data_IF_676543178482
#
_entry.id   IF_676543178482
#
_cell.length_a   1.000
_cell.length_b   1.000
_cell.length_c   1.000
_cell.angle_alpha   90.00
_cell.angle_beta   90.00
_cell.angle_gamma   90.00
#
_symmetry.space_group_name_H-M   'P 1'
#
loop_
_entity.id
_entity.type
_entity.pdbx_description
1 polymer ?
#
# COMPACT_ATOMS: atom_id res chain seq x y z
N UNK A 1 10.03 -14.31 4.38
CA UNK A 1 11.54 -15.18 4.57
C UNK A 1 12.20 -15.30 3.21
N UNK A 2 12.83 -14.52 2.88
CA UNK A 2 14.08 -14.64 1.32
C UNK A 2 14.59 -16.33 1.53
N UNK A 3 14.71 -17.60 0.60
CA UNK A 3 15.29 -18.04 0.74
C UNK A 3 16.96 -18.02 0.79
N UNK A 4 17.61 -18.63 1.94
CA UNK A 4 18.79 -18.28 2.21
C UNK A 4 19.85 -18.45 0.57
N UNK A 5 19.76 -18.87 -0.38
CA UNK A 5 19.81 -18.60 -1.86
C UNK A 5 19.95 -17.48 -2.25
N UNK A 6 18.75 -16.82 -2.14
CA UNK A 6 18.84 -15.26 -2.16
C UNK A 6 19.69 -14.46 -1.51
N UNK A 7 20.27 -14.87 -0.48
CA UNK A 7 21.40 -13.97 0.13
C UNK A 7 22.51 -14.21 -0.18
N UNK A 8 22.89 -15.30 -0.62
CA UNK A 8 24.53 -15.48 -1.48
C UNK A 8 24.39 -14.70 -2.91
N UNK A 9 23.76 -15.01 -3.63
CA UNK A 9 23.36 -14.33 -4.96
C UNK A 9 24.02 -12.55 -4.48
N UNK A 10 23.21 -11.94 -4.02
CA UNK A 10 23.53 -10.78 -3.66
C UNK A 10 25.05 -10.24 -2.86
N UNK A 11 25.43 -11.54 -2.37
CA UNK A 11 26.68 -11.12 -1.81
C UNK A 11 28.11 -11.50 -2.87
N UNK A 12 27.71 -12.14 -3.83
CA UNK A 12 28.88 -12.60 -4.66
C UNK A 12 28.85 -11.01 -5.77
N UNK A 13 27.56 -10.73 -6.15
CA UNK A 13 26.89 -9.25 -7.03
C UNK A 13 28.11 -8.04 -6.32
N UNK A 14 28.15 -7.66 -5.45
CA UNK A 14 28.65 -6.87 -4.53
C UNK A 14 30.46 -7.02 -5.00
N UNK A 15 31.01 -7.80 -4.86
CA UNK A 15 32.37 -7.71 -5.43
C UNK A 15 32.67 -7.88 -7.09
N UNK A 16 31.40 -7.85 -7.47
CA UNK A 16 31.89 -7.44 -9.27
C UNK A 16 31.89 -5.72 -9.18
N UNK A 17 30.98 -5.21 -8.30
CA UNK A 17 30.39 -4.04 -8.03
C UNK A 17 31.80 -2.94 -7.37
N UNK A 18 32.51 -3.55 -6.74
CA UNK A 18 33.66 -2.92 -5.80
C UNK A 18 34.46 -3.10 -6.85
N UNK A 19 34.96 -4.04 -7.87
CA UNK A 19 36.12 -3.88 -8.60
C UNK A 19 35.81 -3.10 -9.81
N UNK A 20 34.40 -2.65 -10.30
CA UNK A 20 34.17 -1.58 -10.84
C UNK A 20 33.85 -0.13 -10.36
N UNK A 21 33.77 0.10 -9.01
CA UNK A 21 33.88 1.16 -8.13
C UNK A 21 34.83 1.79 -8.43
N UNK A 22 36.05 0.51 -7.67
CA UNK A 22 37.12 0.99 -7.43
C UNK A 22 37.55 1.59 -8.99
N UNK A 23 37.62 0.87 -9.93
CA UNK A 23 38.53 1.37 -11.19
C UNK A 23 37.65 2.95 -11.49
N UNK A 24 36.21 2.95 -11.07
CA UNK A 24 35.23 4.60 -11.28
C UNK A 24 35.84 5.35 -10.38
N UNK A 25 36.47 4.90 -9.09
CA UNK A 25 37.00 5.92 -8.32
C UNK A 25 38.75 6.52 -8.47
N UNK A 26 39.09 5.54 -8.90
CA UNK A 26 40.29 6.27 -9.60
C UNK A 26 40.69 7.12 -10.71
N UNK A 27 39.44 6.71 -11.41
CA UNK A 27 39.50 7.44 -12.89
C UNK A 27 38.60 9.39 -12.11
N UNK A 28 37.81 9.28 -10.90
CA UNK A 28 37.36 10.31 -10.40
C UNK A 28 38.23 10.86 -9.44
N UNK A 29 39.50 10.16 -8.93
CA UNK A 29 40.44 10.45 -8.54
C UNK A 29 41.41 11.30 -9.36
N UNK A 30 41.74 11.01 -10.57
CA UNK A 30 42.46 11.89 -11.12
C UNK A 30 41.74 12.73 -11.98
N UNK A 31 40.19 13.08 -11.55
CA UNK A 31 39.22 14.61 -11.97
C UNK A 31 39.34 15.71 -10.84
N UNK A 32 39.37 14.95 -9.43
CA UNK A 32 39.14 15.83 -8.48
C UNK A 32 40.05 16.18 -7.74
N UNK A 33 41.76 16.17 -8.52
CA UNK A 33 42.76 17.12 -7.50
C UNK A 33 43.21 18.58 -8.21
N UNK A 34 41.63 19.08 -8.68
CA UNK A 34 41.54 20.70 -8.40
C UNK A 34 40.51 20.95 -7.67
N UNK A 35 41.12 21.80 -6.92
CA UNK A 35 40.22 22.41 -5.76
C UNK A 35 39.74 22.24 -4.76
N UNK A 36 39.82 23.26 -3.82
CA UNK A 36 40.14 22.66 -2.08
C UNK A 36 38.98 23.96 -1.30
N UNK A 37 38.77 22.69 0.05
CA UNK A 37 38.41 23.38 1.00
C UNK A 37 36.93 23.39 2.23
N UNK A 38 36.98 23.16 2.93
CA UNK A 38 36.05 23.71 4.43
C UNK A 38 34.51 23.57 4.23
N UNK A 39 33.81 23.38 5.01
CA UNK A 39 34.45 22.75 6.23
C UNK A 39 32.88 23.01 7.05
N UNK A 40 31.67 21.93 7.68
CA UNK A 40 30.48 22.04 8.41
C UNK A 40 30.32 22.14 10.17
N UNK A 41 30.13 22.77 10.74
CA UNK A 41 29.99 22.55 12.18
C UNK A 41 28.65 22.08 12.93
N UNK A 42 28.30 21.11 13.26
CA UNK A 42 27.23 20.60 14.15
C UNK A 42 26.59 21.50 14.95
N UNK A 43 24.99 21.60 14.72
CA UNK A 43 23.95 21.60 15.73
C UNK A 43 23.34 20.71 16.26
N UNK A 44 22.79 20.67 17.58
CA UNK A 44 22.00 19.56 18.25
C UNK A 44 20.05 19.43 18.40
N UNK A 45 19.82 18.90 18.10
CA UNK A 45 18.00 19.01 17.98
C UNK A 45 17.70 18.25 19.34
N UNK A 46 16.73 19.04 20.04
CA UNK A 46 16.02 18.92 21.10
C UNK A 46 15.05 18.31 20.34
N UNK A 47 14.39 17.56 21.12
CA UNK A 47 12.75 16.87 21.04
C UNK A 47 11.67 17.65 21.98
N UNK A 48 10.41 17.65 21.29
CA UNK A 48 9.42 18.26 21.42
C UNK A 48 7.93 17.26 21.81
N UNK A 49 7.00 17.10 22.62
CA UNK A 49 6.36 16.39 23.30
C UNK A 49 4.66 16.89 22.31
N UNK A 50 4.58 16.38 21.53
CA UNK A 50 2.97 16.34 21.25
C UNK A 50 2.79 15.36 19.90
N UNK A 51 1.86 14.50 19.74
CA UNK A 51 1.63 13.43 18.55
C UNK A 51 1.14 14.31 17.55
N UNK A 52 1.96 14.49 16.60
CA UNK A 52 1.57 15.42 15.52
C UNK A 52 1.42 14.40 14.30
N UNK A 53 -0.02 13.89 14.16
CA UNK A 53 -0.07 13.16 13.16
C UNK A 53 0.18 14.06 12.08
N UNK A 54 0.29 13.48 10.70
CA UNK A 54 0.73 14.20 9.69
C UNK A 54 -0.82 13.66 8.93
N UNK A 55 -1.36 15.23 8.70
CA UNK A 55 -3.07 15.46 8.08
C UNK A 55 -2.89 14.98 6.68
N UNK A 56 -3.83 14.06 6.03
CA UNK A 56 -3.77 13.46 4.79
C UNK A 56 -4.55 14.56 4.20
N UNK A 57 -5.37 15.43 4.33
CA UNK A 57 -5.87 16.52 3.94
C UNK A 57 -5.17 17.74 3.65
N UNK A 58 -3.86 17.79 4.13
CA UNK A 58 -2.55 18.81 3.66
C UNK A 58 -1.52 18.19 3.01
N UNK A 59 -1.37 18.90 1.69
CA UNK A 59 -0.76 19.35 0.65
C UNK A 59 0.44 19.71 0.69
N UNK A 60 1.50 19.65 1.19
CA UNK A 60 2.89 20.00 0.88
C UNK A 60 3.60 19.97 -0.36
N UNK A 61 4.26 20.35 -0.99
CA UNK A 61 4.98 20.45 -2.04
C UNK A 61 6.31 19.95 -1.56
N UNK A 62 6.35 18.77 -1.38
CA UNK A 62 7.90 18.27 -1.12
C UNK A 62 8.66 17.37 -2.38
N UNK A 63 9.68 18.74 -2.66
CA UNK A 63 10.84 18.53 -3.34
C UNK A 63 12.05 17.81 -2.81
N UNK A 64 11.55 16.07 -2.67
CA UNK A 64 12.60 15.18 -1.80
C UNK A 64 13.08 14.75 -3.62
N UNK A 65 14.68 15.51 -2.88
CA UNK A 65 15.56 14.57 -3.76
C UNK A 65 16.25 13.49 -3.14
N UNK A 66 15.60 12.21 -3.45
CA UNK A 66 16.04 11.19 -2.56
C UNK A 66 17.77 10.76 -2.79
N UNK A 67 18.52 10.88 -1.70
CA UNK A 67 19.97 10.84 -1.85
C UNK A 67 19.89 9.54 -0.82
N UNK A 68 20.16 8.21 -1.44
CA UNK A 68 20.55 7.02 -0.06
C UNK A 68 21.72 7.05 0.50
N UNK A 69 22.16 7.30 1.65
CA UNK A 69 23.32 7.17 2.68
C UNK A 69 22.88 5.79 3.52
N UNK A 70 23.56 4.51 3.18
CA UNK A 70 23.87 4.00 4.27
C UNK A 70 24.84 3.15 4.04
N UNK A 71 26.01 3.59 5.11
CA UNK A 71 27.15 3.17 5.60
C UNK A 71 27.06 1.40 6.24
N UNK A 72 27.69 0.39 5.29
CA UNK A 72 27.10 -0.74 6.21
C UNK A 72 28.85 -1.30 6.21
N UNK A 73 29.60 -1.63 7.26
CA UNK A 73 30.96 -2.27 7.82
C UNK A 73 31.14 -3.90 7.41
N UNK A 74 32.10 -3.99 6.96
CA UNK A 74 32.69 -5.30 6.23
C UNK A 74 33.10 -5.82 8.01
N UNK A 75 32.85 -7.43 7.70
CA UNK A 75 33.75 -8.34 8.43
C UNK A 75 34.30 -9.23 7.69
N UNK A 76 35.34 -9.96 7.27
CA UNK A 76 35.82 -10.30 6.60
C UNK A 76 35.63 -11.82 7.29
N UNK A 77 35.20 -12.97 6.76
CA UNK A 77 35.55 -14.28 6.77
C UNK A 77 35.09 -15.38 5.69
N UNK A 78 36.48 -16.01 5.26
CA UNK A 78 36.43 -16.64 4.02
C UNK A 78 35.88 -18.35 3.56
N UNK A 79 35.69 -18.43 2.75
CA UNK A 79 35.67 -19.72 1.81
C UNK A 79 33.77 -21.00 1.78
N UNK A 80 33.76 -20.92 0.86
CA UNK A 80 33.07 -21.77 0.25
C UNK A 80 32.96 -21.66 -1.51
N UNK A 81 33.64 -22.07 -2.23
CA UNK A 81 33.46 -22.50 -3.46
C UNK A 81 32.88 -23.68 -3.30
N UNK A 82 31.44 -23.84 -4.43
CA UNK A 82 31.00 -24.76 -5.22
C UNK A 82 29.49 -24.75 -5.26
N UNK A 83 28.53 -23.97 -5.76
CA UNK A 83 27.33 -24.46 -6.44
C UNK A 83 26.95 -23.50 -7.67
N UNK A 84 27.48 -22.68 -8.33
CA UNK A 84 27.03 -22.13 -10.03
C UNK A 84 27.44 -23.43 -10.85
N UNK A 85 26.20 -24.30 -11.21
CA UNK A 85 26.29 -24.91 -12.52
C UNK A 85 25.68 -24.11 -13.32
N UNK A 86 26.54 -23.24 -14.17
CA UNK A 86 26.52 -22.79 -15.57
C UNK A 86 25.51 -22.21 -15.90
N UNK A 87 24.23 -21.36 -15.80
CA UNK A 87 23.48 -20.73 -15.87
C UNK A 87 24.33 -19.43 -17.19
N UNK A 88 23.33 -19.66 -18.51
CA UNK A 88 23.99 -18.35 -19.70
C UNK A 88 23.71 -17.46 -19.03
N UNK A 89 24.53 -16.00 -19.48
CA UNK A 89 24.42 -14.70 -19.28
C UNK A 89 22.68 -14.62 -19.39
N UNK A 90 21.90 -15.25 -20.23
CA UNK A 90 20.59 -15.18 -20.54
C UNK A 90 20.37 -15.86 -19.40
N UNK A 91 20.51 -16.70 -18.94
CA UNK A 91 19.46 -17.36 -17.35
C UNK A 91 19.54 -16.54 -16.21
N UNK A 92 21.00 -16.23 -16.18
CA UNK A 92 21.40 -14.97 -15.13
C UNK A 92 20.37 -13.78 -15.06
N UNK A 93 20.29 -13.23 -16.30
CA UNK A 93 19.56 -11.92 -16.12
C UNK A 93 17.77 -12.14 -16.25
N UNK A 94 17.45 -13.07 -16.85
CA UNK A 94 15.90 -13.43 -16.25
C UNK A 94 15.75 -13.99 -14.78
N UNK A 95 16.65 -14.38 -14.66
CA UNK A 95 16.19 -14.82 -12.73
C UNK A 95 16.53 -13.52 -12.00
N UNK A 96 17.59 -12.24 -12.71
CA UNK A 96 17.52 -10.95 -12.15
C UNK A 96 16.31 -10.47 -12.10
N UNK A 97 16.05 -10.57 -13.67
CA UNK A 97 14.58 -9.19 -13.88
C UNK A 97 12.96 -10.30 -13.44
N UNK A 98 13.53 -11.08 -13.30
CA UNK A 98 11.95 -11.96 -12.36
C UNK A 98 12.13 -11.44 -10.78
N UNK A 99 12.88 -10.93 -10.49
CA UNK A 99 12.51 -10.31 -8.91
C UNK A 99 12.40 -9.16 -9.17
N UNK A 100 12.10 -8.10 -10.10
CA UNK A 100 11.49 -7.37 -10.42
C UNK A 100 10.15 -6.90 -10.33
N UNK A 101 9.59 -6.06 -9.69
CA UNK A 101 8.17 -5.61 -9.73
C UNK A 101 8.00 -5.25 -11.17
N UNK A 102 6.40 -4.75 -11.89
CA UNK A 102 6.17 -4.27 -13.03
C UNK A 102 7.01 -2.62 -12.96
N UNK A 103 6.53 -2.08 -11.66
CA UNK A 103 7.54 -0.81 -12.02
C UNK A 103 8.67 -0.99 -12.27
N UNK A 104 9.75 -1.52 -11.87
CA UNK A 104 10.76 -1.61 -12.12
C UNK A 104 11.24 -2.73 -13.07
N UNK A 105 10.26 -3.19 -13.93
CA UNK A 105 10.60 -3.82 -15.03
C UNK A 105 10.07 -2.67 -16.15
N UNK A 106 9.95 -1.78 -15.99
CA UNK A 106 9.21 -0.79 -17.06
C UNK A 106 10.49 0.18 -16.54
N UNK A 107 10.93 -0.05 -15.68
CA UNK A 107 12.03 1.30 -15.38
C UNK A 107 13.10 0.88 -16.50
N UNK A 108 13.18 -0.58 -15.82
CA UNK A 108 14.58 -1.36 -17.08
C UNK A 108 14.31 -1.55 -18.42
N UNK A 109 13.25 -1.48 -18.49
CA UNK A 109 13.09 -1.27 -19.92
C UNK A 109 13.63 0.29 -20.92
N UNK A 110 13.59 1.30 -19.89
CA UNK A 110 13.88 2.66 -20.46
C UNK A 110 15.22 2.70 -20.35
N UNK A 111 16.00 2.17 -19.63
CA UNK A 111 17.68 2.26 -19.68
C UNK A 111 18.43 1.81 -20.71
N UNK A 112 18.37 0.65 -21.76
CA UNK A 112 18.89 1.16 -23.13
C UNK A 112 18.12 -0.03 -24.13
N UNK A 113 18.71 0.19 -25.27
CA UNK A 113 17.58 -0.55 -26.21
C UNK A 113 18.05 -2.52 -25.78
N UNK A 114 19.05 -2.55 -25.24
CA UNK A 114 18.99 -4.53 -25.39
C UNK A 114 17.91 -4.56 -24.15
N UNK A 115 17.66 -4.13 -23.10
CA UNK A 115 16.90 -4.55 -22.08
C UNK A 115 15.89 -4.04 -22.26
N UNK A 116 15.51 -3.33 -23.10
CA UNK A 116 13.56 -3.31 -23.93
C UNK A 116 13.69 -4.59 -24.85
N UNK A 117 14.17 -5.03 -25.68
CA UNK A 117 14.47 -6.50 -26.50
C UNK A 117 14.03 -7.84 -25.40
N UNK A 118 15.17 -7.86 -24.44
CA UNK A 118 14.93 -8.54 -23.67
C UNK A 118 13.97 -8.87 -22.85
N UNK A 119 13.36 -8.04 -22.37
CA UNK A 119 12.03 -8.00 -21.53
C UNK A 119 11.03 -8.38 -22.54
N UNK A 120 11.09 -7.38 -23.65
CA UNK A 120 10.41 -7.70 -24.81
C UNK A 120 9.98 -9.87 -25.07
N UNK A 121 11.37 -10.20 -24.94
CA UNK A 121 10.70 -11.30 -25.49
C UNK A 121 10.60 -12.09 -24.42
N UNK A 122 10.95 -11.84 -23.47
CA UNK A 122 10.44 -12.86 -22.07
C UNK A 122 9.52 -11.99 -21.58
N UNK A 123 8.31 -11.53 -22.06
CA UNK A 123 7.46 -10.94 -21.81
C UNK A 123 6.30 -11.54 -20.78
N UNK A 124 5.69 -12.43 -21.63
CA UNK A 124 5.31 -13.63 -21.18
C UNK A 124 5.51 -14.19 -19.60
N UNK A 125 6.35 -14.81 -19.63
CA UNK A 125 7.12 -15.76 -18.27
C UNK A 125 6.88 -14.66 -16.85
N UNK A 126 7.69 -13.41 -17.59
CA UNK A 126 7.74 -12.10 -16.57
C UNK A 126 6.57 -12.20 -15.61
N UNK A 127 5.68 -11.31 -16.54
CA UNK A 127 4.38 -10.92 -16.44
C UNK A 127 4.08 -12.05 -15.64
N UNK A 128 3.53 -13.58 -15.91
CA UNK A 128 3.10 -14.51 -15.41
C UNK A 128 3.65 -14.82 -14.38
N UNK A 129 4.86 -14.48 -13.71
CA UNK A 129 5.11 -15.04 -12.19
C UNK A 129 4.69 -13.70 -11.35
N UNK A 130 4.75 -12.55 -12.14
CA UNK A 130 4.07 -11.13 -11.18
C UNK A 130 2.56 -11.66 -10.68
N UNK A 131 1.72 -12.25 -11.79
CA UNK A 131 0.49 -12.61 -11.41
C UNK A 131 0.36 -13.79 -10.59
N UNK A 132 1.02 -14.68 -10.68
CA UNK A 132 -0.02 -15.77 -10.57
C UNK A 132 1.39 -16.47 -9.34
N UNK A 133 2.36 -16.23 -9.20
CA UNK A 133 3.47 -16.51 -8.20
C UNK A 133 3.19 -15.54 -6.82
N UNK A 134 3.22 -14.57 -7.46
CA UNK A 134 3.52 -12.92 -6.59
C UNK A 134 2.33 -12.33 -6.30
N UNK A 135 1.32 -12.40 -7.01
CA UNK A 135 -0.12 -11.99 -6.48
C UNK A 135 -0.22 -10.49 -6.17
N UNK A 136 0.94 -9.75 -7.42
CA UNK A 136 0.45 -8.28 -7.35
C UNK A 136 -0.54 -7.56 -7.19
N UNK A 137 -1.84 -8.63 -7.19
CA UNK A 137 -2.42 -7.84 -7.43
C UNK A 137 -4.13 -8.84 -6.91
N UNK A 138 -4.74 -8.07 -6.11
CA UNK A 138 -5.56 -8.64 -5.13
C UNK A 138 -6.56 -9.61 -5.94
N UNK A 139 -7.13 -8.68 -7.34
CA UNK A 139 -8.07 -9.46 -8.31
C UNK A 139 -7.43 -9.84 -9.65
N UNK A 140 -7.45 -10.71 -10.04
CA UNK A 140 -6.41 -11.06 -10.93
C UNK A 140 -7.19 -11.14 -12.65
N UNK A 141 -7.41 -10.68 -13.54
CA UNK A 141 -8.78 -10.84 -14.69
C UNK A 141 -7.45 -11.99 -15.32
N UNK A 142 -7.41 -12.61 -15.46
CA UNK A 142 -6.99 -13.55 -16.79
C UNK A 142 -7.28 -13.55 -18.26
N UNK A 143 -6.29 -13.74 -18.60
CA UNK A 143 -6.33 -13.68 -20.54
C UNK A 143 -5.02 -14.72 -20.64
N UNK A 144 -5.31 -15.19 -21.94
CA UNK A 144 -4.49 -16.11 -22.89
C UNK A 144 -2.84 -15.54 -22.55
N UNK A 145 -3.06 -14.82 -22.27
CA UNK A 145 -1.44 -13.57 -21.98
C UNK A 145 -1.43 -13.11 -20.68
N UNK A 146 -0.12 -13.90 -20.07
CA UNK A 146 0.60 -13.27 -18.77
C UNK A 146 0.53 -11.71 -18.61
N UNK A 147 1.28 -11.54 -19.83
CA UNK A 147 1.22 -9.61 -19.82
C UNK A 147 -0.50 -8.97 -19.80
N UNK A 148 -1.41 -9.60 -20.80
CA UNK A 148 -2.50 -9.15 -21.09
C UNK A 148 -3.27 -9.19 -19.82
N UNK A 149 -3.11 -10.46 -18.65
CA UNK A 149 -3.62 -10.65 -17.53
C UNK A 149 -3.30 -9.18 -16.35
N UNK A 150 -2.17 -9.37 -16.26
CA UNK A 150 -1.35 -7.98 -15.50
C UNK A 150 -2.20 -6.50 -16.21
N UNK A 151 -2.14 -6.55 -17.46
CA UNK A 151 -2.34 -5.13 -18.02
C UNK A 151 -3.73 -4.63 -17.18
N UNK A 152 -5.15 -6.24 -17.58
CA UNK A 152 -6.37 -6.22 -17.15
C UNK A 152 -6.37 -5.79 -15.27
N UNK A 153 -5.44 -6.71 -14.80
CA UNK A 153 -5.57 -6.60 -12.83
C UNK A 153 -5.58 -5.52 -12.67
N UNK A 154 -3.91 -4.88 -13.66
CA UNK A 154 -4.02 -2.94 -13.26
C UNK A 154 -4.98 -2.07 -13.30
N UNK A 155 -5.83 -2.61 -14.76
CA UNK A 155 -6.70 -1.45 -15.41
C UNK A 155 -7.92 -1.88 -13.73
N UNK A 156 -7.97 -3.33 -13.88
CA UNK A 156 -9.26 -3.21 -12.65
C UNK A 156 -9.26 -2.66 -11.03
N UNK A 157 -7.51 -2.75 -10.80
CA UNK A 157 -7.40 -1.58 -9.22
C UNK A 157 -7.52 -0.28 -9.28
N UNK A 158 -7.10 0.25 -10.54
CA UNK A 158 -6.97 1.77 -10.95
C UNK A 158 -8.53 1.94 -10.91
N UNK A 159 -9.77 1.00 -12.21
CA UNK A 159 -10.83 1.33 -12.09
C UNK A 159 -11.31 1.61 -10.26
N UNK A 160 -10.80 0.48 -9.12
CA UNK A 160 -11.47 0.60 -7.97
C UNK A 160 -11.28 1.55 -7.11
N UNK A 161 -9.62 2.17 -6.97
CA UNK A 161 -9.07 3.51 -6.42
C UNK A 161 -10.07 4.62 -7.24
N UNK A 162 -10.42 4.44 -8.52
CA UNK A 162 -11.10 5.85 -8.86
C UNK A 162 -12.43 6.05 -8.65
N UNK A 163 -13.16 4.89 -8.26
CA UNK A 163 -14.13 4.42 -8.22
C UNK A 163 -14.55 5.29 -6.41
N UNK A 164 -13.33 4.42 -5.64
CA UNK A 164 -13.30 4.95 -4.16
C UNK A 164 -13.15 6.67 -4.21
N UNK A 165 -11.80 7.25 -4.60
CA UNK A 165 -11.73 8.60 -4.69
C UNK A 165 -12.70 9.44 -5.17
N UNK A 166 -13.66 9.18 -5.99
CA UNK A 166 -14.37 9.84 -6.32
C UNK A 166 -15.86 9.71 -5.51
N UNK A 167 -15.76 8.28 -4.64
CA UNK A 167 -17.28 8.82 -3.38
C UNK A 167 -16.72 9.16 -2.58
N UNK A 168 -15.37 9.85 -1.84
CA UNK A 168 -14.67 10.45 -1.04
C UNK A 168 -14.81 12.07 -1.83
N UNK A 169 -14.25 12.13 -3.02
CA UNK A 169 -14.06 13.51 -3.02
C UNK A 169 -15.02 14.86 -3.36
N UNK A 170 -16.18 14.78 -2.69
CA UNK A 170 -17.12 15.89 -2.17
C UNK A 170 -16.51 16.33 -0.61
N UNK A 171 -16.49 15.43 0.23
CA UNK A 171 -16.15 15.89 1.35
C UNK A 171 -14.35 15.56 1.60
N UNK A 172 -13.49 14.84 0.71
CA UNK A 172 -12.06 15.25 0.79
C UNK A 172 -11.61 16.75 0.26
N UNK A 173 -12.64 17.55 -0.68
CA UNK A 173 -12.52 18.59 -1.47
C UNK A 173 -12.67 19.88 0.31
N UNK A 174 -14.12 19.35 0.57
CA UNK A 174 -14.21 20.27 1.72
C UNK A 174 -12.91 20.26 2.89
N UNK A 175 -12.66 19.59 2.91
CA UNK A 175 -11.85 18.94 3.91
C UNK A 175 -10.19 19.88 4.17
N UNK A 176 -9.93 19.37 2.67
CA UNK A 176 -8.73 20.00 1.93
C UNK A 176 -8.65 21.26 1.96
N UNK A 177 -9.88 22.06 1.18
CA UNK A 177 -9.86 23.18 1.29
C UNK A 177 -10.18 24.16 2.75
N UNK A 178 -10.69 24.12 4.04
CA UNK A 178 -10.82 24.14 5.09
C UNK A 178 -9.45 23.82 5.78
N UNK A 179 -8.64 22.70 5.79
CA UNK A 179 -7.34 22.81 6.29
C UNK A 179 -6.40 23.75 5.41
N UNK A 180 -6.14 23.89 4.24
CA UNK A 180 -5.82 24.84 3.77
C UNK A 180 -5.67 26.18 4.18
N UNK A 181 -6.78 26.51 4.59
CA UNK A 181 -7.13 27.77 5.55
C UNK A 181 -6.94 28.18 6.87
N UNK A 182 -6.77 27.32 6.98
CA UNK A 182 -6.52 27.43 8.88
C UNK A 182 -5.29 26.51 9.51
N UNK A 183 -4.60 26.78 10.24
CA UNK A 183 -3.33 26.06 11.00
C UNK A 183 -3.83 24.51 11.83
N UNK A 184 -4.52 25.63 12.71
CA UNK A 184 -5.17 24.79 13.83
C UNK A 184 -6.41 23.82 13.16
N UNK A 185 -6.36 23.12 12.06
CA UNK A 185 -7.48 22.80 11.48
C UNK A 185 -8.41 21.61 11.89
N UNK A 186 -7.03 20.51 13.11
CA UNK A 186 -7.60 19.17 13.56
C UNK A 186 -7.74 17.89 13.55
N UNK A 187 -7.99 17.95 11.66
CA UNK A 187 -8.49 16.63 11.25
C UNK A 187 -6.88 15.95 10.08
N UNK A 188 -7.25 14.77 11.11
CA UNK A 188 -5.98 13.93 10.65
C UNK A 188 -6.55 13.08 9.98
N UNK A 189 -7.18 12.21 9.28
CA UNK A 189 -7.45 11.07 8.21
C UNK A 189 -8.57 10.75 8.17
N UNK A 190 -9.40 10.41 6.98
CA UNK A 190 -10.40 9.52 6.95
C UNK A 190 -9.64 7.72 7.62
N UNK A 191 -11.12 7.26 8.24
CA UNK A 191 -10.97 5.85 8.57
C UNK A 191 -10.01 5.05 7.51
N UNK A 192 -10.66 4.79 6.55
CA UNK A 192 -10.17 4.48 5.00
C UNK A 192 -8.49 4.47 5.06
N UNK A 193 -8.16 5.54 5.36
CA UNK A 193 -6.68 5.95 4.51
C UNK A 193 -5.50 5.38 5.59
N UNK A 194 -5.91 5.15 6.48
CA UNK A 194 -5.16 4.77 8.00
C UNK A 194 -4.83 3.19 8.29
N UNK A 195 -5.50 2.63 7.82
CA UNK A 195 -5.37 0.26 7.40
C UNK A 195 -5.82 0.34 6.48
N UNK A 196 -4.39 -0.99 6.74
CA UNK A 196 -4.53 -1.88 5.14
C UNK A 196 -4.60 -3.02 5.49
N UNK A 197 -5.38 -4.65 4.62
CA UNK A 197 -5.67 -5.07 5.09
C UNK A 197 -4.77 -6.70 4.25
N UNK A 198 -3.83 -7.19 4.68
CA UNK A 198 -3.09 -7.91 3.98
C UNK A 198 -3.69 -8.92 3.05
N UNK A 199 -4.73 -9.51 3.31
CA UNK A 199 -5.88 -10.16 2.85
C UNK A 199 -7.36 -9.71 2.34
N UNK A 200 -7.40 -9.51 0.75
CA UNK A 200 -8.38 -8.48 0.04
C UNK A 200 -9.52 -9.34 0.08
N UNK A 201 -9.61 -10.96 0.88
CA UNK A 201 -11.01 -11.06 1.03
C UNK A 201 -11.63 -10.74 2.56
N UNK A 202 -10.60 -10.43 3.09
CA UNK A 202 -10.89 -9.78 4.84
C UNK A 202 -10.73 -8.73 4.36
N UNK A 203 -10.34 -7.59 3.61
CA UNK A 203 -10.05 -6.27 3.03
C UNK A 203 -11.83 -5.82 2.86
N UNK A 204 -12.44 -6.83 1.87
CA UNK A 204 -13.73 -6.18 1.03
C UNK A 204 -14.53 -6.82 2.56
N UNK A 205 -14.46 -7.40 3.13
CA UNK A 205 -15.72 -8.03 3.70
C UNK A 205 -15.84 -7.23 4.87
N UNK A 206 -14.39 -6.67 5.57
CA UNK A 206 -14.61 -5.37 6.22
C UNK A 206 -15.42 -4.62 5.62
N UNK A 207 -14.97 -4.23 4.71
CA UNK A 207 -15.10 -3.03 3.65
C UNK A 207 -16.42 -2.53 3.76
N UNK A 208 -17.11 -3.86 3.39
CA UNK A 208 -18.71 -3.80 3.80
C UNK A 208 -19.53 -3.75 5.00
N UNK A 209 -18.91 -4.98 5.64
CA UNK A 209 -19.47 -5.09 6.90
C UNK A 209 -19.04 -3.57 8.26
N UNK A 210 -17.96 -2.93 7.58
CA UNK A 210 -17.94 -1.25 8.15
C UNK A 210 -17.67 -0.50 7.60
N UNK A 211 -18.75 -0.72 5.90
CA UNK A 211 -19.34 0.76 4.98
C UNK A 211 -19.19 1.89 6.13
N UNK A 212 -20.06 2.11 6.45
CA UNK A 212 -20.56 3.43 7.22
C UNK A 212 -19.03 3.88 8.08
N UNK A 213 -18.37 3.43 8.59
CA UNK A 213 -17.37 3.52 9.22
C UNK A 213 -15.78 4.46 8.49
N UNK A 214 -15.60 3.67 6.93
CA UNK A 214 -14.77 3.89 6.36
C UNK A 214 -14.43 5.44 6.10
N UNK A 215 -15.94 6.04 5.62
CA UNK A 215 -16.14 7.17 5.44
C UNK A 215 -15.95 8.05 6.64
N UNK A 216 -15.76 7.68 7.88
CA UNK A 216 -15.37 8.54 9.57
C UNK A 216 -14.28 9.32 9.14
N UNK A 217 -14.25 10.67 9.70
CA UNK A 217 -13.18 11.46 9.51
C UNK A 217 -13.06 11.90 10.96
N UNK A 218 -10.83 11.10 11.41
CA UNK A 218 -10.75 11.64 12.65
C UNK A 218 -10.18 12.63 12.91
N UNK A 219 -10.57 13.56 13.72
CA UNK A 219 -10.54 14.67 14.12
C UNK A 219 -10.02 15.43 15.80
N UNK A 220 -9.52 16.07 16.23
CA UNK A 220 -8.47 16.10 17.39
C UNK A 220 -9.51 16.25 18.58
N UNK A 221 -10.16 17.35 18.25
CA UNK A 221 -11.82 17.30 19.16
C UNK A 221 -13.13 18.06 18.78
N UNK A 222 -14.28 18.36 19.62
CA UNK A 222 -14.96 18.43 18.92
C UNK A 222 -15.01 19.73 18.25
N UNK A 223 -14.53 20.67 19.20
CA UNK A 223 -14.57 22.14 18.68
C UNK A 223 -13.89 22.48 17.29
N UNK A 224 -12.80 21.84 16.73
CA UNK A 224 -12.45 21.46 15.56
C UNK A 224 -13.17 21.19 14.77
N UNK A 225 -14.38 20.07 15.06
CA UNK A 225 -15.46 19.64 14.47
C UNK A 225 -16.40 20.70 14.10
N UNK A 226 -16.73 21.91 14.91
CA UNK A 226 -17.64 22.75 15.33
C UNK A 226 -17.56 23.85 14.10
N UNK A 227 -16.13 23.92 14.50
CA UNK A 227 -15.24 25.12 13.34
C UNK A 227 -15.44 25.01 12.31
N UNK A 228 -15.03 23.62 11.80
CA UNK A 228 -15.16 23.56 10.17
C UNK A 228 -16.30 23.55 9.91
N UNK A 229 -17.86 22.86 10.70
CA UNK A 229 -19.08 23.34 10.65
C UNK A 229 -19.85 24.70 10.07
N UNK A 230 -19.10 25.41 10.90
CA UNK A 230 -19.48 26.95 10.96
C UNK A 230 -19.30 27.42 9.48
N UNK A 231 -17.89 26.82 8.78
CA UNK A 231 -16.97 27.93 8.15
C UNK A 231 -17.17 27.21 6.41
N UNK A 232 -17.23 26.08 6.56
CA UNK A 232 -17.47 24.51 5.78
C UNK A 232 -19.13 24.90 4.93
N UNK A 233 -18.68 25.10 3.37
CA UNK A 233 -20.16 25.59 2.82
C UNK A 233 -20.45 23.79 2.66
N UNK A 234 -19.66 22.96 2.75
CA UNK A 234 -20.26 21.25 2.21
C UNK A 234 -21.46 21.37 3.34
N UNK A 235 -22.67 20.62 2.43
CA UNK A 235 -23.88 20.26 3.08
C UNK A 235 -24.07 18.68 2.88
N UNK A 236 -23.46 18.06 4.26
CA UNK A 236 -23.59 16.89 3.23
C UNK A 236 -23.18 15.95 5.54
N UNK A 237 -23.66 14.70 5.31
CA UNK A 237 -23.06 13.53 6.55
C UNK A 237 -21.83 13.87 6.49
N UNK A 238 -21.63 14.06 7.52
CA UNK A 238 -19.89 13.43 8.34
C UNK A 238 -19.91 13.02 9.48
N UNK A 239 -19.46 12.06 9.86
CA UNK A 239 -19.08 11.23 10.67
C UNK A 239 -18.32 11.73 11.62
N UNK A 240 -17.55 11.88 12.53
CA UNK A 240 -16.46 12.39 13.14
C UNK A 240 -16.12 11.58 14.49
N UNK A 241 -14.65 11.15 14.06
CA UNK A 241 -14.66 10.30 15.61
C UNK A 241 -13.20 11.20 15.88
N UNK A 242 -13.30 12.10 17.53
CA UNK A 242 -12.73 12.39 18.08
C UNK A 242 -11.24 11.69 18.39
N UNK A 243 -9.89 11.69 18.10
CA UNK A 243 -8.63 11.10 18.03
C UNK A 243 -8.46 10.66 19.99
N UNK A 244 -8.44 12.33 20.43
CA UNK A 244 -8.25 12.09 22.03
C UNK A 244 -9.39 11.97 22.54
N UNK A 245 -9.79 10.94 22.97
CA UNK A 245 -10.98 10.12 24.07
C UNK A 245 -10.43 9.78 25.14
N UNK A 246 -10.29 9.94 25.86
CA UNK A 246 -10.38 9.62 27.58
C UNK A 246 -11.09 8.56 27.66
N UNK A 247 -12.42 8.44 27.04
CA UNK A 247 -13.31 7.24 27.24
C UNK A 247 -13.34 6.16 25.89
N UNK A 248 -12.38 5.88 25.56
CA UNK A 248 -12.00 4.85 24.96
C UNK A 248 -12.12 3.37 25.27
N UNK A 249 -12.79 2.57 25.33
CA UNK A 249 -13.40 1.39 25.89
C UNK A 249 -12.09 0.77 26.01
N UNK A 250 -11.59 -0.25 26.92
CA UNK A 250 -10.34 -0.95 27.45
C UNK A 250 -11.26 -2.72 26.71
N UNK A 251 -11.00 -3.00 25.19
CA UNK A 251 -11.59 -3.73 24.76
C UNK A 251 -10.55 -5.07 25.04
N UNK A 252 -10.87 -5.93 25.70
CA UNK A 252 -10.54 -7.43 25.68
C UNK A 252 -10.52 -8.51 24.81
N UNK A 253 -10.52 -9.03 23.79
CA UNK A 253 -10.77 -9.90 23.09
C UNK A 253 -10.49 -11.08 23.85
N UNK A 254 -11.58 -11.57 23.86
CA UNK A 254 -11.56 -13.64 24.12
C UNK A 254 -10.73 -14.20 23.75
N UNK A 255 -10.56 -15.22 24.07
CA UNK A 255 -9.41 -16.41 23.42
C UNK A 255 -10.91 -16.98 22.79
N UNK A 256 -10.43 -17.65 21.56
CA UNK A 256 -11.79 -18.44 20.96
C UNK A 256 -10.58 -19.26 20.53
N UNK A 257 -11.52 -20.65 20.98
CA UNK A 257 -10.98 -22.32 20.08
C UNK A 257 -12.09 -22.32 19.67
N UNK A 258 -12.36 -22.43 18.09
CA UNK A 258 -13.25 -22.84 17.44
C UNK A 258 -12.67 -23.08 16.38
N UNK A 259 -13.00 -24.12 15.43
CA UNK A 259 -12.95 -24.69 14.15
C UNK A 259 -13.04 -23.31 13.04
N UNK A 260 -11.84 -23.43 12.48
CA UNK A 260 -12.70 -22.02 11.33
C UNK A 260 -12.05 -20.87 11.57
N UNK A 261 -11.98 -20.82 13.13
CA UNK A 261 -11.26 -19.01 13.99
C UNK A 261 -9.99 -18.85 13.23
N UNK A 262 -10.07 -17.85 12.59
CA UNK A 262 -9.05 -17.16 11.52
C UNK A 262 -8.57 -15.79 12.42
N UNK A 263 -8.82 -15.86 13.57
CA UNK A 263 -8.70 -14.16 14.52
C UNK A 263 -9.54 -13.08 14.42
N UNK A 264 -9.19 -12.10 15.20
CA UNK A 264 -10.06 -10.78 15.63
C UNK A 264 -9.40 -9.98 13.56
N UNK A 265 -11.18 -9.33 13.00
CA UNK A 265 -10.63 -8.54 12.12
C UNK A 265 -9.44 -7.23 12.76
N UNK A 266 -9.12 -6.90 14.09
CA UNK A 266 -8.00 -6.06 14.68
C UNK A 266 -6.78 -6.65 14.51
N UNK A 267 -6.31 -7.91 14.59
CA UNK A 267 -5.04 -8.74 14.40
C UNK A 267 -4.88 -8.57 13.16
N UNK A 268 -5.69 -8.96 11.64
CA UNK A 268 -5.56 -8.46 10.33
C UNK A 268 -4.89 -7.11 9.45
N UNK A 269 -4.89 -6.25 10.80
CA UNK A 269 -4.86 -4.47 10.60
C UNK A 269 -3.48 -4.27 10.37
N UNK A 270 -2.85 -3.75 9.59
CA UNK A 270 -1.78 -3.34 9.44
C UNK A 270 -1.87 -1.63 9.29
N UNK A 271 -1.11 -1.26 10.32
CA UNK A 271 -1.18 0.40 10.05
C UNK A 271 -0.54 1.30 8.62
N UNK A 272 -1.18 2.18 8.29
CA UNK A 272 -0.34 2.71 7.72
C UNK A 272 0.79 3.84 8.50
N UNK A 273 2.03 4.13 8.11
CA UNK A 273 2.94 4.42 8.66
C UNK A 273 2.61 6.17 9.32
N UNK A 274 2.73 5.93 10.25
CA UNK A 274 2.62 7.58 11.34
C UNK A 274 1.14 7.60 12.15
N UNK A 275 0.54 6.63 11.86
CA UNK A 275 -0.79 6.54 12.15
C UNK A 275 -0.66 5.22 13.27
N UNK A 276 0.20 4.61 13.90
CA UNK A 276 -0.18 3.35 14.79
C UNK A 276 -0.06 3.78 15.86
N UNK A 277 -0.33 5.13 16.79
CA UNK A 277 -0.78 5.01 18.10
C UNK A 277 -2.45 4.84 17.87
N UNK A 278 -2.93 5.33 16.75
CA UNK A 278 -4.21 4.61 17.04
C UNK A 278 -4.57 3.44 16.62
N UNK A 279 -4.15 2.71 16.91
CA UNK A 279 -4.36 1.45 16.55
C UNK A 279 -5.25 0.39 17.40
N UNK A 280 -5.10 0.75 18.76
CA UNK A 280 -5.27 -0.05 20.08
C UNK A 280 -6.34 1.21 20.20
N UNK A 281 -7.14 1.83 20.18
CA UNK A 281 -7.80 2.93 20.42
C UNK A 281 -8.95 3.06 19.16
N UNK A 282 -9.03 4.12 18.11
CA UNK A 282 -9.74 4.19 17.03
C UNK A 282 -10.13 3.02 16.40
N UNK A 283 -9.03 2.21 15.42
CA UNK A 283 -9.34 1.16 14.86
C UNK A 283 -9.72 0.02 15.89
N UNK A 284 -9.16 -0.55 17.33
CA UNK A 284 -9.98 -1.37 17.80
C UNK A 284 -11.49 -1.18 18.23
N UNK A 285 -11.78 0.13 18.62
CA UNK A 285 -12.89 1.07 18.94
C UNK A 285 -13.88 0.44 17.72
N UNK A 286 -13.14 0.73 16.70
CA UNK A 286 -13.96 0.86 15.08
C UNK A 286 -14.60 -0.53 14.67
N UNK A 287 -13.50 -1.37 14.08
CA UNK A 287 -13.42 -2.96 14.41
C UNK A 287 -13.88 -3.77 15.13
N UNK A 288 -14.23 -3.15 16.64
CA UNK A 288 -14.85 -3.96 17.62
C UNK A 288 -14.35 -5.47 17.87
N UNK A 289 -14.87 -6.34 18.47
CA UNK A 289 -14.31 -7.45 18.50
C UNK A 289 -14.94 -8.42 17.40
N UNK A 290 -14.74 -8.02 16.37
CA UNK A 290 -15.23 -8.50 14.95
C UNK A 290 -14.54 -9.97 14.80
N UNK A 291 -14.94 -11.17 15.04
CA UNK A 291 -14.64 -12.19 14.73
C UNK A 291 -14.70 -12.96 13.24
N UNK A 292 -13.04 -13.52 12.52
CA UNK A 292 -13.55 -14.07 11.43
C UNK A 292 -13.44 -15.29 11.34
N UNK A 293 -14.40 -15.83 10.61
CA UNK A 293 -14.31 -17.23 10.42
C UNK A 293 -13.93 -17.61 8.76
N UNK A 294 -13.36 -18.93 8.68
CA UNK A 294 -13.31 -19.20 7.06
C UNK A 294 -14.68 -19.61 6.46
N UNK A 295 -15.83 -20.10 6.73
CA UNK A 295 -16.69 -20.68 6.31
C UNK A 295 -17.81 -19.72 7.44
N UNK A 296 -19.41 -19.92 6.79
CA UNK A 296 -20.24 -19.35 7.42
C UNK A 296 -21.00 -20.74 8.51
N UNK A 297 -20.56 -21.87 8.00
CA UNK A 297 -20.97 -22.68 8.51
C UNK A 297 -20.11 -22.99 10.16
N UNK A 298 -19.19 -22.61 9.86
CA UNK A 298 -17.81 -22.88 11.13
C UNK A 298 -18.59 -21.97 11.76
N UNK A 299 -18.35 -20.13 11.38
CA UNK A 299 -19.37 -19.46 12.28
C UNK A 299 -20.29 -19.21 12.67
N UNK A 300 -21.65 -19.89 12.29
CA UNK A 300 -22.92 -20.69 12.78
C UNK A 300 -22.70 -21.26 13.91
N UNK A 301 -22.16 -22.48 13.77
CA UNK A 301 -21.73 -23.10 14.73
C UNK A 301 -21.19 -22.58 16.01
N UNK A 302 -20.46 -21.89 15.63
CA UNK A 302 -19.59 -20.80 16.96
C UNK A 302 -21.17 -20.54 17.39
N UNK A 303 -21.63 -19.32 16.78
CA UNK A 303 -22.35 -18.43 16.96
C UNK A 303 -23.83 -19.53 18.28
N UNK A 304 -24.13 -20.58 17.57
CA UNK A 304 -24.64 -21.51 18.57
C UNK A 304 -24.30 -22.22 19.65
N UNK A 305 -22.81 -22.35 20.03
CA UNK A 305 -22.17 -22.60 21.13
C UNK A 305 -21.93 -21.52 21.95
N UNK A 306 -21.75 -20.66 21.67
CA UNK A 306 -22.26 -19.14 22.75
C UNK A 306 -23.29 -18.24 23.06
N UNK A 307 -24.68 -19.20 22.14
CA UNK A 307 -25.71 -18.59 22.13
C UNK A 307 -25.93 -16.96 21.96
N UNK A 308 -25.20 -16.49 20.81
CA UNK A 308 -25.20 -15.65 19.92
C UNK A 308 -24.92 -15.52 18.47
N UNK A 309 -25.59 -14.29 17.76
CA UNK A 309 -25.05 -14.84 16.41
C UNK A 309 -23.61 -14.52 15.89
N UNK A 310 -23.00 -14.95 15.26
CA UNK A 310 -21.61 -14.81 15.26
C UNK A 310 -21.11 -13.64 14.82
N UNK A 311 -20.50 -13.13 15.23
CA UNK A 311 -19.98 -11.40 14.60
C UNK A 311 -19.72 -10.93 13.51
N UNK A 312 -18.78 -12.20 12.67
CA UNK A 312 -18.68 -12.17 10.91
C UNK A 312 -17.87 -13.36 10.62
N UNK A 313 -18.38 -13.56 9.21
CA UNK A 313 -17.95 -14.83 8.35
C UNK A 313 -17.46 -14.29 6.93
N UNK A 314 -16.11 -15.12 6.75
CA UNK A 314 -15.25 -14.69 5.79
C UNK A 314 -15.55 -15.65 4.43
N UNK A 315 -16.29 -15.25 3.76
CA UNK A 315 -16.60 -16.16 2.32
C UNK A 315 -17.80 -17.33 2.81
N UNK A 316 -18.71 -17.55 2.00
CA UNK A 316 -19.34 -17.30 1.05
C UNK A 316 -20.29 -16.34 0.56
N UNK A 317 -20.37 -15.32 -0.78
CA UNK A 317 -20.63 -15.83 -1.52
C UNK A 317 -20.61 -14.71 -3.03
N UNK A 318 -19.51 -15.33 -3.90
CA UNK A 318 -19.43 -14.94 -5.18
C UNK A 318 -21.46 -14.44 -6.11
N UNK A 319 -22.06 -15.55 -5.41
CA UNK A 319 -23.63 -15.79 -5.71
C UNK A 319 -24.65 -14.51 -4.74
N UNK A 320 -23.91 -14.86 -3.71
CA UNK A 320 -25.09 -14.18 -2.79
C UNK A 320 -24.67 -12.47 -3.05
N UNK A 321 -23.47 -12.28 -3.98
CA UNK A 321 -22.96 -11.04 -4.51
C UNK A 321 -24.45 -10.71 -5.78
N UNK A 322 -24.91 -11.68 -6.27
CA UNK A 322 -25.73 -11.28 -7.33
C UNK A 322 -27.13 -11.08 -6.88
N UNK A 323 -27.78 -11.60 -6.00
CA UNK A 323 -28.64 -11.33 -5.67
C UNK A 323 -29.17 -10.13 -4.22
N UNK A 324 -28.05 -9.77 -3.59
CA UNK A 324 -27.56 -8.79 -2.74
C UNK A 324 -27.56 -7.40 -3.36
N UNK A 325 -26.50 -8.05 -4.54
CA UNK A 325 -25.92 -6.97 -6.29
C UNK A 325 -26.50 -6.27 -6.51
N UNK A 326 -28.05 -5.64 -6.09
CA UNK A 326 -28.89 -4.72 -6.58
C UNK A 326 -29.29 -3.72 -5.70
N UNK A 327 -28.93 -3.78 -4.37
CA UNK A 327 -29.10 -3.00 -3.24
C UNK A 327 -28.41 -2.22 -2.81
N UNK A 328 -27.47 -3.11 -2.91
CA UNK A 328 -25.62 -2.31 -2.29
C UNK A 328 -24.67 -1.98 -3.27
N UNK A 329 -25.03 -2.09 -4.27
CA UNK A 329 -23.60 -1.41 -4.90
C UNK A 329 -23.56 -0.21 -5.12
N UNK A 330 -23.83 0.30 -4.05
CA UNK A 330 -23.49 2.12 -3.53
C UNK A 330 -22.43 2.33 -2.97
N UNK A 331 -21.28 1.28 -2.37
CA UNK A 331 -20.22 1.63 -1.80
C UNK A 331 -18.99 1.15 -2.22
N UNK A 332 -18.54 2.27 -3.18
CA UNK A 332 -17.21 2.30 -3.65
C UNK A 332 -15.75 2.11 -2.49
N UNK A 333 -15.96 2.36 -1.55
CA UNK A 333 -15.07 2.65 -0.19
C UNK A 333 -14.53 1.46 -0.19
N UNK A 334 -12.77 1.61 0.04
CA UNK A 334 -12.15 0.43 0.18
C UNK A 334 -11.32 1.10 1.62
N UNK A 335 -10.40 0.43 2.18
CA UNK A 335 -9.15 0.52 3.30
C UNK A 335 -8.07 0.82 2.34
N UNK A 336 -7.17 1.71 2.76
CA UNK A 336 -5.98 1.87 2.32
C UNK A 336 -4.78 0.84 1.16
N UNK A 337 -4.28 1.33 0.33
CA UNK A 337 -3.99 0.64 -0.83
C UNK A 337 -2.22 1.24 -1.10
N UNK A 338 -1.43 0.31 -1.36
CA UNK A 338 -0.47 0.89 -2.02
C UNK A 338 0.11 1.94 -2.94
N UNK A 339 -1.45 1.63 -3.88
CA UNK A 339 -1.46 2.82 -5.22
C UNK A 339 -1.94 4.12 -3.83
N UNK A 340 -2.80 4.05 -2.92
CA UNK A 340 -3.71 4.95 -2.52
C UNK A 340 -2.44 5.93 -1.65
N UNK A 341 -1.34 5.26 -1.20
CA UNK A 341 -0.59 5.75 -0.59
C UNK A 341 0.67 6.47 -1.46
N UNK A 342 0.97 5.73 -2.51
CA UNK A 342 1.64 6.97 -3.65
C UNK A 342 1.28 8.17 -4.08
N UNK A 343 -0.21 8.44 -3.90
CA UNK A 343 -1.17 9.33 -4.21
C UNK A 343 -1.30 10.27 -3.19
N UNK A 344 -1.23 9.98 -2.27
CA UNK A 344 -1.53 10.71 -1.02
C UNK A 344 -0.81 12.17 -1.07
N UNK A 345 0.24 12.25 -1.37
CA UNK A 345 1.03 13.37 -1.86
C UNK A 345 -0.16 14.42 -2.18
N UNK A 346 -0.96 14.25 -3.18
CA UNK A 346 -1.64 14.93 -4.25
C UNK A 346 -3.01 15.44 -3.73
N UNK A 347 -3.67 16.51 -3.87
CA UNK A 347 -4.71 17.04 -3.60
C UNK A 347 -6.47 15.98 -4.37
N UNK A 348 -7.39 15.68 -3.67
CA UNK A 348 -8.30 14.67 -4.35
C UNK A 348 -8.39 14.76 -6.17
N UNK A 349 -8.35 15.95 -5.89
CA UNK A 349 -9.29 16.41 -7.69
C UNK A 349 -7.72 16.05 -8.56
N UNK A 350 -6.34 16.10 -7.94
CA UNK A 350 -5.06 15.20 -8.34
C UNK A 350 -5.23 14.49 -8.65
N UNK A 351 -5.36 13.52 -7.60
CA UNK A 351 -5.41 12.22 -7.52
C UNK A 351 -6.34 11.39 -8.61
N UNK A 352 -7.63 12.19 -8.82
CA UNK A 352 -8.64 11.75 -9.87
C UNK A 352 -8.08 11.85 -11.28
N UNK A 353 -7.04 13.21 -11.74
CA UNK A 353 -6.43 13.46 -13.06
C UNK A 353 -5.41 12.01 -13.15
N UNK A 354 -4.92 12.03 -11.94
CA UNK A 354 -3.75 11.20 -12.41
C UNK A 354 -3.87 9.22 -12.35
N UNK A 355 -5.27 9.06 -12.09
CA UNK A 355 -5.88 7.97 -12.11
C UNK A 355 -6.30 7.56 -13.55
N UNK A 356 -6.95 8.18 -13.68
CA UNK A 356 -7.53 8.63 -15.07
C UNK A 356 -6.67 8.94 -16.36
N UNK A 357 -5.58 9.74 -16.16
CA UNK A 357 -3.89 9.20 -17.03
C UNK A 357 -3.73 7.74 -17.13
N UNK A 358 -3.56 7.46 -15.78
CA UNK A 358 -3.27 6.24 -15.71
C UNK A 358 -3.73 5.38 -16.43
N UNK A 359 -5.03 5.34 -16.01
CA UNK A 359 -5.96 4.24 -17.55
C UNK A 359 -6.17 4.37 -18.13
N UNK A 360 -5.77 5.69 -18.92
CA UNK A 360 -5.30 5.81 -20.16
C UNK A 360 -4.62 5.16 -20.68
N UNK A 361 -3.56 5.27 -20.34
CA UNK A 361 -2.31 4.28 -20.84
C UNK A 361 -1.85 2.83 -20.20
N UNK A 362 -3.09 2.75 -19.89
CA UNK A 362 -3.20 1.11 -19.70
C UNK A 362 -3.91 0.81 -20.98
N UNK A 363 -5.15 1.33 -21.75
CA UNK A 363 -6.02 1.33 -22.05
C UNK A 363 -5.34 1.13 -23.48
N UNK A 364 -5.03 2.44 -23.66
CA UNK A 364 -3.44 2.36 -25.19
C UNK A 364 -2.56 1.34 -25.19
N UNK A 365 -2.04 0.75 -24.13
CA UNK A 365 -1.26 -0.80 -24.03
C UNK A 365 -2.01 -1.59 -24.14
N UNK A 366 -3.15 -2.08 -23.77
CA UNK A 366 -3.90 -2.81 -24.17
C UNK A 366 -4.23 -2.96 -25.37
N UNK A 367 -4.64 -1.95 -26.05
CA UNK A 367 -5.09 -1.92 -27.40
C UNK A 367 -3.77 -1.64 -28.11
N UNK A 368 -2.51 -1.74 -28.04
CA UNK A 368 -1.63 -1.72 -28.94
C UNK A 368 -1.01 -3.13 -28.72
N UNK A 369 -1.65 -4.01 -27.88
CA UNK A 369 -1.17 -5.31 -27.56
C UNK A 369 -1.89 -5.97 -28.72
N UNK A 370 -1.13 -6.89 -29.54
CA UNK A 370 -1.85 -8.10 -30.42
C UNK A 370 -2.29 -9.41 -29.85
N UNK A 371 -3.37 -9.50 -30.27
CA UNK A 371 -4.45 -10.77 -29.66
C UNK A 371 -3.78 -12.01 -30.54
N UNK A 372 -2.50 -12.66 -29.73
CA UNK A 372 -2.26 -13.92 -30.19
C UNK A 372 -2.69 -15.40 -29.41
#
# INVERSE_FOLDING_TARGET
MAPASALDLFGLMQSGASRLQHTVNQHLNLLSTSNSSSGTTLEHVTTSPSCSFRSTFVHKLINDVCTPSETIRTSSDTNSESHLQVLSIDGVALLMVSYLDGESLARVQGVNKAWRAFIQQYREPLYRVLVQERRVYHTVITSTSGFKSYLFSMRHALDRELAHTHSVHPMHQALEQYCASTAQHGFVAMFCDIIEFHDPRIARFMAWKRQSALSMVLAATPTHVMNFRKRSSYVGPITFVPVDNPLWPVLTSSPVDAVGFMGYAFDHVTMVPGYEALKNTVVKSILKELMIFDTPDNAAAYGRSIGRAPYAAILEDEDAQVQVGQAERTSHLTFSSPLRRQLSRYSVAERIRRLRAKIKAVDDCIASTPTT
#
